data_IF_350448259113
#
_entry.id   IF_350448259113
#
_cell.length_a   1.000
_cell.length_b   1.000
_cell.length_c   1.000
_cell.angle_alpha   90.00
_cell.angle_beta   90.00
_cell.angle_gamma   90.00
#
_symmetry.space_group_name_H-M   'P 1'
#
loop_
_entity.id
_entity.type
_entity.pdbx_description
1 polymer ?
#
# COMPACT_ATOMS: atom_id res chain seq x y z
N UNK A 1 13.38 -1.20 -1.42
CA UNK A 1 12.67 -0.04 -2.56
C UNK A 1 10.79 -0.30 -2.16
N UNK A 2 10.65 -1.86 -2.32
CA UNK A 2 9.27 -2.11 -1.45
C UNK A 2 8.51 -1.66 -0.88
N UNK A 3 9.11 -0.62 0.47
CA UNK A 3 8.55 -0.47 1.40
C UNK A 3 7.81 1.32 0.96
N UNK A 4 8.92 1.46 0.38
CA UNK A 4 8.69 3.18 -0.05
C UNK A 4 7.26 3.12 -0.82
N UNK A 5 6.80 1.93 -1.60
CA UNK A 5 5.84 1.70 -2.64
C UNK A 5 4.73 1.32 -1.86
N UNK A 6 4.86 0.46 -0.43
CA UNK A 6 4.01 0.05 0.37
C UNK A 6 3.58 1.22 1.47
N UNK A 7 4.39 2.18 1.57
CA UNK A 7 3.84 2.86 2.66
C UNK A 7 3.04 4.08 1.32
N UNK A 8 3.48 4.66 0.12
CA UNK A 8 2.47 4.98 0.13
C UNK A 8 1.07 4.69 -0.82
N UNK A 9 1.07 2.89 -0.85
CA UNK A 9 -0.35 2.28 -1.06
C UNK A 9 -1.13 2.47 0.49
N UNK A 10 -0.25 2.74 1.65
CA UNK A 10 -1.27 2.69 3.07
C UNK A 10 -1.29 4.22 2.96
N UNK A 11 -0.66 5.14 2.58
CA UNK A 11 -1.29 6.52 2.63
C UNK A 11 -2.64 7.18 2.27
N UNK A 12 -2.68 6.04 1.04
CA UNK A 12 -3.95 5.86 0.07
C UNK A 12 -5.48 5.73 1.27
N UNK A 13 -5.04 4.89 2.43
CA UNK A 13 -6.22 4.30 3.26
C UNK A 13 -7.07 5.99 3.72
N UNK A 14 -6.16 7.12 3.97
CA UNK A 14 -6.77 8.45 4.13
C UNK A 14 -6.91 8.48 5.57
N UNK A 15 -5.89 7.61 6.19
CA UNK A 15 -6.10 7.43 8.06
C UNK A 15 -4.44 6.78 8.57
N UNK A 16 -4.37 7.65 9.27
CA UNK A 16 -2.48 7.79 10.34
C UNK A 16 -3.09 6.36 11.49
N UNK A 17 -1.97 6.23 11.44
CA UNK A 17 -1.40 5.13 12.49
C UNK A 17 -2.52 5.31 13.79
N UNK A 18 -2.54 6.36 14.49
CA UNK A 18 -3.39 6.79 15.26
C UNK A 18 -5.12 6.70 15.30
N UNK A 19 -5.57 6.50 14.14
CA UNK A 19 -6.60 6.37 13.26
C UNK A 19 -7.85 7.85 12.55
N UNK A 20 -6.61 8.85 12.78
CA UNK A 20 -7.19 10.33 12.52
C UNK A 20 -6.95 10.11 10.91
N UNK A 21 -8.40 10.68 10.00
CA UNK A 21 -8.74 10.94 8.75
C UNK A 21 -7.89 12.31 8.32
N UNK A 22 -7.32 11.68 7.58
CA UNK A 22 -6.12 12.79 6.52
C UNK A 22 -6.83 12.87 5.04
N UNK A 23 -6.60 14.21 4.36
CA UNK A 23 -7.08 14.49 2.87
C UNK A 23 -5.66 14.21 2.19
N UNK A 24 -6.18 13.00 1.00
CA UNK A 24 -5.78 12.51 0.15
C UNK A 24 -4.81 13.32 -0.64
N UNK A 25 -4.46 14.45 -0.99
CA UNK A 25 -3.84 14.83 -1.68
C UNK A 25 -3.39 14.51 -3.32
N UNK A 26 -4.22 13.43 -4.25
CA UNK A 26 -3.71 13.10 -5.08
C UNK A 26 -4.58 12.83 -5.91
N UNK A 27 -4.35 13.16 -7.58
CA UNK A 27 -5.12 13.28 -9.04
C UNK A 27 -6.36 11.49 -8.80
N UNK A 28 -5.39 10.77 -7.88
CA UNK A 28 -6.01 9.21 -8.36
C UNK A 28 -6.87 8.84 -6.85
N UNK A 29 -6.91 10.01 -6.02
CA UNK A 29 -6.89 9.42 -4.91
C UNK A 29 -8.64 8.41 -5.02
N UNK A 30 -9.90 9.44 -5.85
CA UNK A 30 -10.95 9.10 -6.22
C UNK A 30 -10.88 7.34 -6.38
N UNK A 31 -9.95 7.09 -7.46
CA UNK A 31 -9.76 5.61 -7.54
C UNK A 31 -9.17 4.77 -6.89
N UNK A 32 -8.49 5.55 -5.82
CA UNK A 32 -7.48 4.46 -4.92
C UNK A 32 -8.51 4.33 -3.96
N UNK A 33 -9.15 5.28 -3.37
CA UNK A 33 -10.46 4.85 -2.35
C UNK A 33 -11.25 3.77 -2.85
N UNK A 34 -11.92 4.14 -4.52
CA UNK A 34 -12.58 3.10 -4.71
C UNK A 34 -12.00 1.40 -4.92
N UNK A 35 -11.21 1.36 -5.05
CA UNK A 35 -10.40 0.38 -5.24
C UNK A 35 -10.41 -0.24 -3.20
N UNK A 36 -9.86 0.67 -2.62
CA UNK A 36 -10.12 0.25 -1.16
C UNK A 36 -11.44 -0.05 -0.43
N UNK A 37 -12.35 0.96 -0.70
CA UNK A 37 -13.76 0.33 -0.28
C UNK A 37 -14.02 -1.12 -0.61
N UNK A 38 -13.34 -1.95 -1.58
CA UNK A 38 -14.60 -3.37 -1.82
C UNK A 38 -13.47 -4.24 -1.17
N UNK A 39 -12.36 -3.90 -0.10
CA UNK A 39 -11.32 -4.72 0.21
C UNK A 39 -11.35 -4.76 1.66
N UNK A 40 -11.51 -5.75 2.58
CA UNK A 40 -11.77 -5.63 4.09
C UNK A 40 -10.23 -6.03 4.96
N UNK A 41 -9.74 -7.23 3.82
CA UNK A 41 -8.33 -8.01 4.47
C UNK A 41 -7.19 -7.18 4.30
N UNK A 42 -6.12 -6.43 4.97
CA UNK A 42 -5.09 -6.11 4.64
C UNK A 42 -4.28 -6.34 3.00
N UNK A 43 -4.15 -7.76 2.61
CA UNK A 43 -3.21 -8.48 1.53
C UNK A 43 -4.61 -7.87 0.62
N UNK A 44 -6.08 -8.07 0.89
CA UNK A 44 -6.89 -7.77 -0.28
C UNK A 44 -6.35 -6.04 -0.53
N UNK A 45 -6.11 -4.87 0.22
CA UNK A 45 -6.02 -3.71 -0.21
C UNK A 45 -4.89 -3.48 -0.94
N UNK A 46 -4.10 -4.38 -0.66
CA UNK A 46 -2.62 -4.43 -1.21
C UNK A 46 -3.01 -4.81 -2.73
N UNK A 47 -3.27 -6.27 -2.77
CA UNK A 47 -3.80 -6.84 -4.20
C UNK A 47 -4.73 -5.37 -4.72
N UNK A 48 -5.61 -4.63 -4.44
CA UNK A 48 -6.43 -3.80 -4.66
C UNK A 48 -5.99 -2.55 -5.59
N UNK A 49 -4.95 -2.07 -4.70
CA UNK A 49 -3.58 -0.99 -5.05
C UNK A 49 -3.13 -1.63 -6.01
N UNK A 50 -2.34 -2.53 -6.00
CA UNK A 50 -1.46 -3.25 -7.28
C UNK A 50 -2.30 -3.42 -8.56
N UNK A 51 -3.70 -3.44 -8.22
CA UNK A 51 -4.34 -3.41 -9.77
C UNK A 51 -4.18 -2.18 -10.43
N UNK A 52 -3.90 -1.63 -9.85
CA UNK A 52 -4.27 0.21 -10.61
C UNK A 52 -2.92 0.26 -11.62
N UNK A 53 -3.76 0.27 -12.61
CA UNK A 53 -2.78 0.20 -14.25
C UNK A 53 -2.07 1.53 -14.35
N UNK A 54 -2.72 2.40 -13.78
CA UNK A 54 -2.07 4.19 -13.58
C UNK A 54 -0.67 4.20 -13.27
N UNK A 55 -0.60 3.22 -11.97
CA UNK A 55 0.67 3.51 -11.40
C UNK A 55 1.45 2.30 -11.39
N UNK A 56 1.12 0.67 -11.65
CA UNK A 56 1.23 -0.14 -11.77
C UNK A 56 1.09 -0.72 -13.07
N UNK A 57 2.15 -0.88 -14.37
CA UNK A 57 1.73 -1.12 -15.28
C UNK A 57 1.96 -3.02 -15.30
N UNK A 58 1.17 -3.80 -16.12
CA UNK A 58 0.81 -5.54 -16.05
C UNK A 58 1.91 -6.10 -15.89
N UNK A 59 2.94 -5.48 -16.60
CA UNK A 59 4.27 -6.39 -16.90
C UNK A 59 4.90 -6.66 -15.84
N UNK A 60 4.85 -4.92 -14.24
CA UNK A 60 5.44 -5.19 -13.29
C UNK A 60 4.51 -6.05 -12.29
N UNK A 61 3.17 -6.03 -12.24
CA UNK A 61 2.43 -7.14 -11.14
C UNK A 61 2.56 -8.05 -12.01
N UNK A 62 2.81 -8.55 -13.01
CA UNK A 62 3.57 -9.94 -13.19
C UNK A 62 4.61 -10.37 -12.95
N UNK A 63 5.80 -9.29 -12.21
CA UNK A 63 6.65 -10.28 -11.72
C UNK A 63 6.48 -10.44 -9.84
N UNK A 64 6.18 -11.83 -9.65
CA UNK A 64 5.68 -12.22 -8.13
C UNK A 64 6.56 -11.75 -6.93
N UNK A 65 7.91 -11.21 -6.97
CA UNK A 65 9.04 -10.65 -6.79
C UNK A 65 8.54 -9.49 -6.20
N UNK A 66 8.47 -8.89 -7.01
CA UNK A 66 7.70 -7.45 -7.25
C UNK A 66 6.03 -7.66 -5.94
N UNK A 67 5.68 -8.20 -6.40
CA UNK A 67 3.79 -8.28 -5.84
C UNK A 67 4.61 -8.72 -4.77
N UNK A 68 5.16 -9.91 -4.11
CA UNK A 68 5.94 -10.33 -3.01
C UNK A 68 6.17 -9.53 -1.79
N UNK A 69 7.07 -8.79 -2.40
CA UNK A 69 7.88 -7.79 -2.01
C UNK A 69 7.21 -6.39 -1.36
N UNK A 70 6.72 -5.80 -2.22
CA UNK A 70 5.17 -4.95 -1.79
C UNK A 70 4.32 -5.16 -0.96
N UNK A 71 3.67 -6.29 -0.75
CA UNK A 71 2.73 -7.18 0.08
C UNK A 71 3.08 -7.24 0.99
N UNK A 72 4.39 -7.78 1.29
CA UNK A 72 4.96 -7.62 2.61
C UNK A 72 5.38 -6.81 3.67
N UNK A 73 5.50 -6.05 2.45
CA UNK A 73 6.40 -4.80 3.74
C UNK A 73 4.51 -3.90 3.56
N UNK A 74 3.93 -4.16 3.11
CA UNK A 74 2.02 -3.53 3.41
C UNK A 74 2.06 -3.76 4.33
N UNK A 75 1.86 -5.50 4.98
CA UNK A 75 1.48 -6.01 5.76
C UNK A 75 2.39 -5.83 7.28
N UNK A 76 3.89 -5.42 6.58
CA UNK A 76 4.38 -5.29 7.74
C UNK A 76 4.36 -3.76 8.84
N UNK A 77 3.91 -2.51 7.39
CA UNK A 77 3.27 -1.13 7.85
C UNK A 77 2.16 -1.54 8.69
N UNK A 78 1.22 -1.97 8.36
CA UNK A 78 0.13 -2.54 9.13
C UNK A 78 0.12 -3.03 10.17
N UNK A 79 1.15 -4.00 10.70
CA UNK A 79 1.09 -4.64 12.26
C UNK A 79 2.40 -4.16 12.59
N UNK A 80 3.38 -3.10 11.87
CA UNK A 80 3.97 -2.68 12.58
C UNK A 80 4.49 -1.16 13.29
N UNK A 81 3.71 -0.49 12.40
CA UNK A 81 3.72 0.90 11.69
C UNK A 81 4.81 1.27 11.16
N UNK A 82 5.33 2.36 10.85
CA UNK A 82 5.87 3.27 9.79
C UNK A 82 7.03 3.00 10.38
N UNK A 83 7.84 3.25 11.34
CA UNK A 83 8.84 3.61 12.08
C UNK A 83 9.77 2.13 12.17
N UNK A 84 8.60 1.15 13.02
CA UNK A 84 9.40 -0.08 13.26
C UNK A 84 9.81 -1.05 11.41
N UNK A 85 8.38 -0.77 10.70
CA UNK A 85 8.60 -1.75 9.28
C UNK A 85 9.85 -1.07 8.53
N UNK A 86 10.30 0.15 8.85
CA UNK A 86 11.43 0.63 8.61
C UNK A 86 12.52 0.20 9.18
N UNK A 87 12.80 0.30 10.00
CA UNK A 87 14.20 -0.44 10.73
C UNK A 87 14.30 -2.15 10.60
N UNK A 88 12.91 -2.58 10.29
CA UNK A 88 13.14 -3.62 9.77
C UNK A 88 13.99 -4.02 8.44
N UNK A 89 13.62 -3.01 7.90
CA UNK A 89 14.22 -3.45 6.28
C UNK A 89 15.84 -2.45 6.21
N UNK A 90 16.32 -2.11 7.14
CA UNK A 90 17.52 -1.43 7.28
C UNK A 90 18.63 -2.63 7.82
N UNK A 91 18.11 -3.47 8.90
CA UNK A 91 18.97 -4.44 9.35
C UNK A 91 19.18 -6.01 8.58
#
# INVERSE_FOLDING_TARGET
MALGIAAWMRWQDGLTESGETVVVDDPLAGETAALLAGADADAAKAAALLSLSAVFPPALVAEPRFVAAVTGAYLSLRTHGAVDAARRVVE
#
